data_IF_442362802483
#
_entry.id   IF_442362802483
#
_cell.length_a   1.000
_cell.length_b   1.000
_cell.length_c   1.000
_cell.angle_alpha   90.00
_cell.angle_beta   90.00
_cell.angle_gamma   90.00
#
_symmetry.space_group_name_H-M   'P 1'
#
loop_
_entity.id
_entity.type
_entity.pdbx_description
1 polymer ?
#
# COMPACT_ATOMS: atom_id res chain seq x y z
N UNK A 1 -4.93 19.02 -3.65
CA UNK A 1 -4.85 20.52 -3.78
C UNK A 1 -5.80 20.96 -4.63
N UNK A 2 -6.16 20.79 -5.73
CA UNK A 2 -7.43 20.87 -6.92
C UNK A 2 -8.75 20.87 -6.37
N UNK A 3 -9.02 19.94 -5.40
CA UNK A 3 -10.57 19.96 -5.32
C UNK A 3 -10.52 19.99 -3.61
N UNK A 4 -9.55 20.33 -3.11
CA UNK A 4 -9.84 20.43 -1.51
C UNK A 4 -10.54 19.57 -0.64
N UNK A 5 -11.51 20.11 -0.12
CA UNK A 5 -12.68 19.56 0.81
C UNK A 5 -13.29 18.71 -0.07
N UNK A 6 -13.60 18.40 -1.35
CA UNK A 6 -13.94 17.23 -1.83
C UNK A 6 -13.67 16.00 -2.32
N UNK A 7 -12.27 15.70 -1.59
CA UNK A 7 -11.65 14.60 -1.49
C UNK A 7 -11.14 14.81 -0.17
N UNK A 8 -11.84 13.29 0.27
CA UNK A 8 -11.73 12.22 1.73
C UNK A 8 -10.49 11.82 1.52
N UNK A 9 -9.85 11.51 2.25
CA UNK A 9 -8.67 10.28 2.11
C UNK A 9 -8.84 9.42 3.37
N UNK A 10 -9.04 8.28 3.20
CA UNK A 10 -8.65 6.82 4.06
C UNK A 10 -7.68 6.41 4.01
N UNK A 11 -7.16 6.37 5.48
CA UNK A 11 -5.94 5.41 5.55
C UNK A 11 -6.38 4.17 6.63
N UNK A 12 -6.30 3.04 5.88
CA UNK A 12 -6.53 1.54 6.20
C UNK A 12 -5.00 1.32 7.17
N UNK A 13 -4.77 1.44 8.46
CA UNK A 13 -4.53 0.97 9.83
C UNK A 13 -4.13 -0.78 9.97
N UNK A 14 -3.79 -1.44 8.66
CA UNK A 14 -3.72 -2.97 9.01
C UNK A 14 -2.99 -3.91 9.91
N UNK A 15 -2.05 -3.46 10.53
CA UNK A 15 -1.05 -3.23 11.42
C UNK A 15 -0.27 -4.37 10.33
N UNK A 16 0.25 -4.51 9.19
CA UNK A 16 1.34 -4.71 8.84
C UNK A 16 2.45 -4.00 8.39
N UNK A 17 2.39 -2.67 8.84
CA UNK A 17 3.16 -1.57 8.14
C UNK A 17 4.72 -1.50 8.96
N UNK A 18 5.56 -0.93 8.28
CA UNK A 18 7.28 -0.75 9.05
C UNK A 18 7.07 0.06 10.12
N UNK A 19 7.56 0.13 11.18
CA UNK A 19 7.55 0.71 12.34
C UNK A 19 7.91 2.33 11.84
N UNK A 20 6.70 3.15 12.79
CA UNK A 20 6.38 4.64 13.02
C UNK A 20 6.11 4.83 11.40
N UNK A 21 5.66 3.78 10.10
CA UNK A 21 5.38 3.83 9.21
C UNK A 21 3.85 5.27 8.93
N UNK A 22 2.97 4.53 10.14
CA UNK A 22 1.73 4.58 10.08
C UNK A 22 1.64 5.93 10.84
N UNK A 23 2.17 6.53 11.83
CA UNK A 23 2.42 7.48 12.33
C UNK A 23 2.80 8.98 11.44
N UNK A 24 4.11 8.31 10.63
CA UNK A 24 4.85 9.26 9.49
C UNK A 24 3.83 9.87 8.51
N UNK A 25 2.72 8.83 7.81
CA UNK A 25 2.14 8.65 6.62
C UNK A 25 0.81 9.74 7.39
N UNK A 26 0.04 9.53 8.61
CA UNK A 26 -1.09 10.74 8.98
C UNK A 26 -0.54 12.07 9.37
N UNK A 27 0.50 11.84 10.16
CA UNK A 27 1.36 13.50 10.51
C UNK A 27 1.27 13.87 9.27
N UNK A 28 1.96 13.63 8.01
CA UNK A 28 2.28 14.17 6.61
C UNK A 28 0.61 14.70 5.86
N UNK A 29 0.09 13.93 5.79
CA UNK A 29 -1.36 13.85 5.24
C UNK A 29 -2.04 14.91 5.84
N UNK A 30 -2.57 14.89 7.22
CA UNK A 30 -3.11 15.69 7.98
C UNK A 30 -2.38 17.31 8.84
N UNK A 31 -1.45 17.00 9.18
CA UNK A 31 -0.52 18.34 9.50
C UNK A 31 -0.09 19.39 8.51
N UNK A 32 0.61 18.24 7.35
CA UNK A 32 1.44 19.58 6.54
C UNK A 32 0.55 19.82 5.08
N UNK A 33 -0.31 18.51 4.53
CA UNK A 33 -1.25 18.60 3.41
C UNK A 33 -2.23 19.31 4.24
N UNK A 34 -3.07 18.64 4.92
CA UNK A 34 -4.01 19.46 5.96
C UNK A 34 -5.53 18.92 5.20
N UNK A 35 -5.06 17.38 4.71
CA UNK A 35 -6.27 16.85 3.89
C UNK A 35 -7.33 16.42 4.55
N UNK A 36 -8.53 16.49 4.25
CA UNK A 36 -9.68 15.26 5.50
C UNK A 36 -9.26 14.00 5.53
N UNK A 37 -8.77 12.96 6.50
CA UNK A 37 -8.12 12.35 6.88
C UNK A 37 -8.88 11.01 7.83
N UNK A 38 -9.71 10.45 7.27
CA UNK A 38 -10.12 9.37 8.21
C UNK A 38 -8.98 8.06 8.47
N UNK A 39 -9.21 7.93 9.44
CA UNK A 39 -8.13 7.28 10.24
C UNK A 39 -8.77 5.56 10.73
N UNK A 40 -8.67 4.51 9.89
CA UNK A 40 -9.65 2.97 9.87
C UNK A 40 -8.18 2.37 11.10
N UNK A 41 -8.52 1.97 11.71
CA UNK A 41 -7.52 1.44 12.82
C UNK A 41 -8.34 -0.34 12.56
N UNK A 42 -8.07 -1.08 11.35
CA UNK A 42 -8.42 -2.31 11.45
C UNK A 42 -7.34 -3.63 11.62
N UNK A 43 -6.39 -3.22 12.81
CA UNK A 43 -5.15 -3.84 12.53
C UNK A 43 -5.96 -5.44 13.18
N UNK A 44 -6.76 -5.61 14.10
CA UNK A 44 -7.07 -6.68 14.71
C UNK A 44 -7.82 -7.63 13.23
N UNK A 45 -8.54 -6.87 12.66
CA UNK A 45 -9.43 -7.48 11.75
C UNK A 45 -8.71 -8.46 10.41
N UNK A 46 -7.30 -7.55 10.15
CA UNK A 46 -6.47 -8.35 9.32
C UNK A 46 -5.77 -9.24 10.23
N UNK A 47 -4.77 -9.18 10.99
CA UNK A 47 -4.13 -10.07 11.93
C UNK A 47 -5.19 -11.08 12.23
N UNK A 48 -6.74 -10.90 12.79
CA UNK A 48 -7.51 -12.14 13.16
C UNK A 48 -7.45 -13.11 11.66
N UNK A 49 -7.76 -12.22 10.61
CA UNK A 49 -8.39 -13.25 9.13
C UNK A 49 -7.16 -13.78 8.68
N UNK A 50 -5.45 -13.59 9.13
CA UNK A 50 -4.66 -13.75 8.33
C UNK A 50 -3.61 -15.15 9.73
N UNK A 51 -4.06 -15.22 10.29
CA UNK A 51 -4.37 -16.12 11.33
C UNK A 51 -3.98 -17.75 11.22
N UNK A 52 -2.82 -18.35 10.94
CA UNK A 52 -2.91 -19.77 10.21
C UNK A 52 -2.81 -19.64 8.86
N UNK A 53 -2.72 -18.91 8.08
CA UNK A 53 -2.30 -18.76 6.83
C UNK A 53 -0.90 -18.26 6.53
N UNK A 54 -0.22 -19.52 5.77
CA UNK A 54 1.43 -19.61 5.54
C UNK A 54 1.54 -19.21 4.06
N UNK A 55 0.64 -19.42 2.98
CA UNK A 55 0.70 -19.19 1.88
C UNK A 55 0.70 -17.70 1.52
N UNK A 56 1.51 -17.02 0.81
CA UNK A 56 1.48 -15.58 0.52
C UNK A 56 0.67 -15.20 -0.46
N UNK A 57 0.18 -16.30 -1.54
CA UNK A 57 -0.79 -15.58 -2.20
C UNK A 57 -2.35 -15.60 -1.64
N UNK A 58 -2.50 -16.59 -0.69
CA UNK A 58 -4.22 -16.53 0.01
C UNK A 58 -3.66 -15.09 0.69
N UNK A 59 -2.28 -15.34 1.43
CA UNK A 59 -2.53 -13.83 2.30
C UNK A 59 -2.72 -12.65 1.63
N UNK A 60 -2.19 -12.54 0.13
CA UNK A 60 -2.48 -10.97 -0.48
C UNK A 60 -4.08 -10.77 -0.83
N UNK A 61 -4.42 -11.75 -1.17
CA UNK A 61 -6.18 -12.31 -1.88
C UNK A 61 -7.14 -11.93 -0.37
N UNK A 62 -6.55 -12.21 0.61
CA UNK A 62 -7.20 -11.96 2.01
C UNK A 62 -7.24 -10.14 2.53
N UNK A 63 -6.02 -10.00 2.18
CA UNK A 63 -5.58 -8.46 2.59
C UNK A 63 -6.00 -7.61 1.82
N UNK A 64 -6.23 -8.08 0.35
CA UNK A 64 -7.29 -7.50 -0.19
C UNK A 64 -8.57 -7.42 -0.49
N UNK A 65 -9.08 -7.87 -0.23
CA UNK A 65 -10.56 -8.38 -0.09
C UNK A 65 -10.75 -7.30 1.21
N UNK A 66 -10.26 -7.92 2.54
CA UNK A 66 -10.24 -6.87 3.37
C UNK A 66 -10.48 -5.14 3.35
N UNK A 67 -9.41 -5.00 2.76
CA UNK A 67 -8.92 -3.32 2.04
C UNK A 67 -10.79 -3.11 1.67
N UNK A 68 -11.12 -3.68 0.68
CA UNK A 68 -12.16 -3.35 0.14
C UNK A 68 -13.51 -2.87 0.62
N UNK A 69 -13.73 -4.44 1.72
CA UNK A 69 -15.05 -4.39 2.36
C UNK A 69 -14.39 -2.99 3.66
N UNK A 70 -13.13 -2.79 3.81
CA UNK A 70 -13.03 -1.36 5.04
C UNK A 70 -12.83 0.19 4.21
N UNK A 71 -12.95 -0.17 2.88
CA UNK A 71 -13.07 0.76 1.84
C UNK A 71 -15.10 1.34 2.00
N UNK A 72 -15.20 0.46 1.43
CA UNK A 72 -16.84 0.04 1.10
C UNK A 72 -17.67 0.87 2.47
N UNK A 73 -17.35 0.30 3.48
CA UNK A 73 -18.01 0.65 5.21
C UNK A 73 -18.10 1.96 5.00
N UNK A 74 -16.49 2.73 4.67
CA UNK A 74 -16.36 4.15 5.39
C UNK A 74 -16.84 4.95 4.33
N UNK A 75 -16.83 4.63 2.98
CA UNK A 75 -17.59 5.39 1.51
C UNK A 75 -18.94 5.59 1.71
N UNK A 76 -19.89 4.73 2.33
CA UNK A 76 -21.29 4.24 2.60
C UNK A 76 -21.39 5.18 4.10
N UNK A 77 -20.50 5.28 5.18
CA UNK A 77 -20.71 6.61 6.27
C UNK A 77 -20.53 7.91 5.80
N UNK A 78 -19.25 8.26 4.33
CA UNK A 78 -19.19 9.74 4.11
C UNK A 78 -20.52 10.21 3.60
N UNK A 79 -21.23 8.84 2.54
CA UNK A 79 -22.50 9.10 1.79
C UNK A 79 -22.19 10.24 0.28
N UNK A 80 -22.61 10.60 -0.03
CA UNK A 80 -22.67 11.14 -1.53
C UNK A 80 -21.20 10.62 -2.52
N UNK A 81 -20.57 9.98 -1.77
CA UNK A 81 -19.61 9.86 -2.87
C UNK A 81 -19.55 8.73 -4.21
N UNK A 82 -19.17 9.96 -5.38
CA UNK A 82 -19.44 9.42 -6.64
C UNK A 82 -18.03 8.69 -7.11
N UNK A 83 -16.85 8.91 -6.66
CA UNK A 83 -15.51 8.49 -7.45
C UNK A 83 -14.92 7.54 -6.18
N UNK A 84 -13.83 6.52 -6.72
CA UNK A 84 -12.92 6.09 -5.82
C UNK A 84 -11.92 6.74 -6.61
N UNK A 85 -10.80 7.31 -6.26
CA UNK A 85 -9.64 7.65 -6.49
C UNK A 85 -8.23 6.53 -6.42
N UNK A 86 -7.89 6.38 -7.34
CA UNK A 86 -7.05 4.85 -7.54
C UNK A 86 -5.09 5.65 -8.22
N UNK A 87 -4.56 5.46 -7.40
CA UNK A 87 -3.17 5.36 -7.51
C UNK A 87 -2.47 4.57 -9.05
N UNK A 88 -3.30 4.05 -9.99
CA UNK A 88 -2.99 3.22 -10.84
C UNK A 88 -2.11 3.67 -12.39
N UNK A 89 -0.66 3.08 -12.02
CA UNK A 89 0.48 3.56 -12.96
C UNK A 89 -0.05 2.93 -14.29
N UNK A 90 0.77 3.47 -15.32
CA UNK A 90 0.77 2.50 -16.68
C UNK A 90 1.48 1.57 -16.89
N UNK A 91 2.67 0.90 -15.87
CA UNK A 91 2.92 -0.43 -15.76
C UNK A 91 1.79 -1.49 -15.22
N UNK A 92 1.16 -1.13 -14.74
CA UNK A 92 0.32 -1.77 -13.60
C UNK A 92 -0.74 -1.95 -14.64
N UNK A 93 -1.67 -1.54 -15.83
CA UNK A 93 -2.14 -1.49 -16.79
C UNK A 93 -1.44 -2.86 -17.54
N UNK A 94 -0.23 -2.28 -18.33
CA UNK A 94 0.23 -3.36 -18.85
C UNK A 94 0.63 -4.52 -18.34
N UNK A 95 1.02 -4.80 -17.46
CA UNK A 95 1.12 -5.94 -16.82
C UNK A 95 -0.35 -6.87 -16.46
N UNK A 96 -1.34 -6.08 -16.22
CA UNK A 96 -2.80 -6.46 -16.19
C UNK A 96 -3.75 -7.03 -17.25
N UNK A 97 -2.65 -7.11 -18.58
CA UNK A 97 -3.32 -7.22 -19.73
C UNK A 97 -1.96 -8.28 -20.22
N UNK A 98 -2.70 -9.43 -20.13
CA UNK A 98 -1.94 -10.77 -20.32
C UNK A 98 -2.12 -10.90 -22.44
N UNK A 99 -1.12 -10.62 -23.38
CA UNK A 99 -1.10 -10.95 -24.46
C UNK A 99 -1.33 -12.60 -24.92
N UNK A 100 -1.28 -13.26 -24.13
CA UNK A 100 -0.92 -14.69 -24.59
C UNK A 100 -1.55 -15.54 -23.70
N UNK A 101 -2.91 -16.07 -23.17
CA UNK A 101 -3.47 -16.76 -22.39
C UNK A 101 -3.07 -17.59 -21.60
N UNK A 102 -1.42 -17.25 -21.73
CA UNK A 102 -0.79 -18.08 -20.86
C UNK A 102 -1.09 -17.98 -19.37
N UNK A 103 0.02 -18.85 -18.60
CA UNK A 103 -0.63 -18.88 -16.98
C UNK A 103 0.07 -17.92 -16.34
N UNK A 104 0.40 -16.26 -16.89
CA UNK A 104 0.57 -15.30 -16.19
C UNK A 104 -0.78 -14.48 -16.08
N UNK A 105 -1.91 -15.05 -16.39
CA UNK A 105 -3.47 -14.79 -16.12
C UNK A 105 -3.36 -14.68 -14.34
N UNK A 106 -2.61 -15.48 -13.60
CA UNK A 106 -2.45 -15.33 -12.04
C UNK A 106 -1.86 -13.84 -11.63
N UNK A 107 -0.73 -12.88 -12.74
CA UNK A 107 -0.46 -11.88 -12.21
C UNK A 107 -1.16 -10.64 -11.66
N UNK A 108 -2.31 -10.72 -12.25
CA UNK A 108 -3.99 -9.66 -11.86
C UNK A 108 -4.32 -9.65 -10.43
N UNK A 109 -3.68 -10.28 -9.68
CA UNK A 109 -4.16 -10.31 -8.69
C UNK A 109 -2.85 -9.35 -7.42
N UNK A 110 -1.98 -9.06 -8.26
CA UNK A 110 -0.98 -7.96 -7.36
C UNK A 110 -0.70 -6.50 -7.69
N UNK A 111 -2.45 -5.99 -8.13
CA UNK A 111 -2.13 -4.64 -8.61
C UNK A 111 -3.92 -4.56 -8.16
N UNK A 112 -4.51 -3.65 -7.95
CA UNK A 112 -5.59 -2.88 -7.40
C UNK A 112 -6.26 -2.81 -8.51
N UNK A 113 -6.06 -3.20 -9.85
CA UNK A 113 -6.82 -3.41 -10.97
C UNK A 113 -7.72 -4.62 -10.82
N UNK A 114 -7.14 -5.75 -10.05
CA UNK A 114 -8.24 -6.86 -10.10
C UNK A 114 -8.79 -7.14 -8.99
N UNK A 115 -8.93 -6.39 -7.46
CA UNK A 115 -8.99 -6.39 -6.97
C UNK A 115 -10.20 -6.13 -6.65
N UNK A 116 -10.88 -5.04 -7.01
CA UNK A 116 -11.90 -4.26 -7.09
C UNK A 116 -13.34 -5.35 -7.33
N UNK A 117 -14.38 -5.17 -6.40
CA UNK A 117 -15.34 -5.91 -7.33
C UNK A 117 -15.79 -5.54 -8.47
N UNK A 118 -16.65 -6.35 -9.09
CA UNK A 118 -17.07 -6.00 -10.19
C UNK A 118 -18.38 -5.33 -10.51
N UNK A 119 -18.95 -4.85 -9.51
CA UNK A 119 -19.89 -4.00 -9.27
C UNK A 119 -19.25 -3.16 -7.95
N UNK A 120 -19.19 -2.01 -8.08
CA UNK A 120 -18.75 -1.01 -7.12
C UNK A 120 -19.97 0.19 -7.45
N UNK A 121 -20.88 0.75 -6.38
CA UNK A 121 -21.67 1.69 -6.84
C UNK A 121 -20.35 3.38 -6.72
N UNK A 122 -20.01 3.25 -7.13
CA UNK A 122 -18.74 4.32 -7.74
C UNK A 122 -17.78 4.00 -8.74
N UNK A 123 -17.71 5.15 -9.64
CA UNK A 123 -17.09 5.59 -10.90
C UNK A 123 -15.70 5.61 -10.23
N UNK A 124 -14.49 4.77 -10.88
CA UNK A 124 -13.18 5.11 -11.05
C UNK A 124 -12.20 6.02 -11.93
N UNK A 125 -11.42 6.60 -10.58
CA UNK A 125 -11.29 7.62 -10.81
C UNK A 125 -9.24 7.42 -10.99
N UNK A 126 -8.76 7.27 -12.24
CA UNK A 126 -7.55 7.11 -12.07
C UNK A 126 -6.47 8.02 -13.03
N UNK A 127 -5.92 9.20 -12.29
CA UNK A 127 -5.44 10.55 -12.97
C UNK A 127 -3.90 9.90 -12.94
N UNK A 128 -3.26 8.81 -13.13
CA UNK A 128 -2.08 8.56 -13.15
C UNK A 128 -1.82 7.55 -13.93
N UNK A 129 -3.14 6.69 -14.65
CA UNK A 129 -3.27 5.62 -15.45
C UNK A 129 -1.81 5.72 -16.85
N UNK A 130 -1.34 6.70 -16.91
CA UNK A 130 -1.13 6.92 -18.46
C UNK A 130 0.70 7.17 -18.26
N UNK A 131 0.70 7.31 -16.90
CA UNK A 131 2.05 7.72 -16.19
C UNK A 131 3.20 6.46 -15.54
N UNK A 132 4.18 6.76 -16.31
CA UNK A 132 5.90 5.76 -15.86
C UNK A 132 5.79 6.14 -14.09
N UNK A 133 6.35 5.78 -13.21
CA UNK A 133 6.57 5.90 -12.03
C UNK A 133 7.81 6.70 -11.62
N UNK A 134 9.02 7.34 -12.55
CA UNK A 134 9.60 8.06 -12.62
C UNK A 134 8.71 9.56 -13.12
N UNK A 135 7.94 9.68 -14.29
CA UNK A 135 7.03 10.96 -14.02
C UNK A 135 6.19 11.34 -13.11
N UNK A 136 5.21 9.72 -12.57
CA UNK A 136 4.93 10.52 -11.26
C UNK A 136 5.76 11.32 -9.84
N UNK A 137 6.96 10.76 -10.11
CA UNK A 137 8.04 11.40 -9.55
C UNK A 137 7.99 12.46 -9.52
N UNK A 138 7.91 13.32 -10.68
CA UNK A 138 8.66 14.60 -11.23
C UNK A 138 7.27 15.19 -11.17
N UNK A 139 6.13 14.60 -11.37
CA UNK A 139 4.73 15.30 -11.20
C UNK A 139 4.87 16.01 -9.64
N UNK A 140 5.23 14.69 -8.73
CA UNK A 140 4.75 15.26 -7.13
C UNK A 140 6.05 16.00 -6.37
N UNK A 141 7.16 15.79 -7.44
CA UNK A 141 7.80 17.47 -6.79
C UNK A 141 7.45 18.47 -7.33
N UNK A 142 7.22 18.67 -8.60
CA UNK A 142 5.98 20.10 -9.31
C UNK A 142 5.11 20.33 -7.92
N UNK A 143 4.40 19.26 -7.43
CA UNK A 143 3.19 19.25 -6.77
C UNK A 143 3.73 19.43 -4.89
N UNK A 144 5.08 19.72 -5.07
CA UNK A 144 5.98 19.94 -3.59
C UNK A 144 5.68 18.87 -2.66
N UNK A 145 5.52 17.46 -2.87
CA UNK A 145 5.66 16.94 -2.30
C UNK A 145 7.23 16.75 -1.64
N UNK A 146 7.71 16.39 -0.29
CA UNK A 146 8.82 16.21 0.28
C UNK A 146 9.75 14.80 -0.63
N UNK A 147 10.76 15.58 -0.43
CA UNK A 147 11.81 14.48 -1.06
C UNK A 147 11.88 13.20 -0.88
N UNK A 148 11.62 13.15 0.81
CA UNK A 148 11.77 11.94 1.28
C UNK A 148 10.80 10.81 1.38
N UNK A 149 9.49 11.93 0.78
CA UNK A 149 8.69 10.70 -0.22
C UNK A 149 8.44 10.21 -1.19
N UNK A 150 9.07 11.03 -2.02
CA UNK A 150 9.24 11.28 -3.69
C UNK A 150 10.23 9.67 -3.82
N UNK A 151 10.91 9.83 -2.60
CA UNK A 151 12.63 8.76 -3.14
C UNK A 151 12.12 7.44 -2.10
N UNK A 152 10.98 7.63 -1.77
CA UNK A 152 11.00 5.98 -0.70
C UNK A 152 10.95 5.06 -1.72
N UNK A 153 11.62 3.78 -1.74
CA UNK A 153 12.06 2.13 -1.66
C UNK A 153 10.21 1.60 -1.88
N UNK A 154 10.42 0.66 -2.84
CA UNK A 154 8.46 0.20 -2.87
C UNK A 154 8.58 -0.26 -1.52
N UNK A 155 7.32 -0.30 -1.09
CA UNK A 155 6.52 -0.83 -0.27
C UNK A 155 5.77 -1.84 -0.59
N UNK A 156 4.95 -2.90 -0.97
CA UNK A 156 4.26 -3.79 -1.08
C UNK A 156 2.95 -3.52 -0.78
N UNK A 157 1.66 -3.61 -1.37
CA UNK A 157 0.40 -3.41 -0.70
C UNK A 157 0.05 -4.49 0.61
N UNK A 158 0.48 -5.78 1.03
CA UNK A 158 -0.05 -6.69 1.60
C UNK A 158 1.33 -6.15 2.62
N UNK A 159 1.80 -5.20 2.73
CA UNK A 159 2.87 -4.69 3.83
C UNK A 159 4.10 -5.99 4.85
N UNK A 160 4.02 -6.20 5.91
CA UNK A 160 4.85 -7.13 5.90
C UNK A 160 4.14 -8.77 6.37
N UNK A 161 3.68 -8.64 5.51
CA UNK A 161 2.82 -9.91 5.28
C UNK A 161 3.45 -10.92 4.57
N UNK A 162 4.09 -10.39 3.37
CA UNK A 162 4.78 -11.39 2.50
C UNK A 162 6.28 -11.11 2.94
N UNK A 163 6.68 -10.94 3.75
CA UNK A 163 8.15 -10.57 4.20
C UNK A 163 8.22 -11.22 5.54
N UNK A 164 6.94 -12.07 6.03
CA UNK A 164 6.57 -12.86 7.02
C UNK A 164 6.35 -14.43 6.42
N UNK A 165 7.54 -15.15 5.90
CA UNK A 165 7.15 -16.21 5.70
C UNK A 165 6.68 -17.34 6.54
N UNK A 166 5.28 -18.13 6.13
CA UNK A 166 4.59 -18.91 7.03
C UNK A 166 3.59 -18.44 7.96
N UNK A 167 3.18 -18.48 8.97
CA UNK A 167 2.39 -18.01 10.23
C UNK A 167 2.58 -17.16 10.61
N UNK A 168 1.94 -15.49 10.34
CA UNK A 168 2.03 -14.39 10.71
C UNK A 168 2.25 -14.55 12.35
N UNK A 169 2.46 -13.94 13.42
CA UNK A 169 2.94 -13.64 14.69
C UNK A 169 3.28 -12.20 14.93
N UNK A 170 2.37 -11.69 16.04
CA UNK A 170 2.86 -10.08 16.99
C UNK A 170 4.99 -10.31 16.72
N UNK A 171 4.88 -11.57 17.45
CA UNK A 171 6.25 -11.40 17.81
C UNK A 171 7.20 -12.03 16.69
N UNK A 172 7.05 -12.01 15.37
CA UNK A 172 7.62 -12.17 13.89
C UNK A 172 7.68 -10.59 14.12
N UNK A 173 6.20 -10.38 13.88
CA UNK A 173 6.08 -8.71 13.32
C UNK A 173 7.07 -7.91 13.65
N UNK A 174 7.31 -8.00 15.24
CA UNK A 174 7.98 -6.93 15.63
C UNK A 174 9.63 -6.95 15.66
N UNK A 175 9.73 -8.32 15.78
CA UNK A 175 11.38 -8.57 15.03
C UNK A 175 11.47 -7.84 13.68
N UNK A 176 10.63 -8.33 12.79
CA UNK A 176 10.80 -7.87 11.77
C UNK A 176 10.91 -6.54 11.51
N UNK A 177 10.07 -5.77 11.72
CA UNK A 177 9.93 -4.27 11.90
C UNK A 177 11.27 -3.58 12.81
N UNK A 178 11.84 -4.53 13.69
CA UNK A 178 12.83 -3.73 14.47
C UNK A 178 13.90 -4.13 13.29
N UNK A 179 14.38 -5.29 13.28
CA UNK A 179 14.97 -5.44 11.89
C UNK A 179 15.20 -4.58 10.84
N UNK A 180 14.45 -4.42 10.41
CA UNK A 180 14.03 -3.31 9.25
C UNK A 180 14.32 -2.16 9.41
N UNK A 181 14.12 -1.48 10.64
CA UNK A 181 14.17 -0.01 10.77
C UNK A 181 15.42 -0.08 10.88
N UNK A 182 16.43 -0.73 11.95
CA UNK A 182 17.56 -0.50 11.99
C UNK A 182 18.70 -0.68 10.55
N UNK A 183 17.95 -1.37 9.69
CA UNK A 183 18.82 -1.82 8.37
C UNK A 183 18.25 -0.77 7.74
N UNK A 184 17.60 -0.10 7.16
CA UNK A 184 17.06 1.09 6.52
C UNK A 184 17.69 2.38 7.39
N UNK A 185 17.85 2.75 8.56
CA UNK A 185 18.79 3.76 9.26
C UNK A 185 20.08 3.43 8.74
N UNK A 186 20.67 2.11 8.63
CA UNK A 186 21.91 2.12 8.40
C UNK A 186 22.48 2.62 6.81
N UNK A 187 21.25 1.94 6.19
CA UNK A 187 21.86 2.05 4.60
C UNK A 187 21.78 3.62 4.59
N UNK A 188 20.55 4.48 5.41
CA UNK A 188 20.76 5.82 5.30
C UNK A 188 21.66 6.50 5.32
N UNK A 189 22.32 6.22 6.98
CA UNK A 189 23.55 6.82 7.50
C UNK A 189 24.94 6.64 6.38
N UNK A 190 24.81 5.55 5.57
CA UNK A 190 25.73 5.30 4.52
C UNK A 190 25.95 6.07 3.26
N UNK A 191 24.55 7.03 2.94
CA UNK A 191 24.56 7.13 2.06
C UNK A 191 23.81 6.36 0.76
N UNK A 192 24.03 5.31 0.88
CA UNK A 192 23.58 3.87 0.19
C UNK A 192 21.69 3.92 -0.23
N UNK A 193 21.07 4.96 0.51
CA UNK A 193 19.50 4.36 0.12
C UNK A 193 18.90 5.28 -1.17
N UNK A 194 19.43 6.14 -1.93
CA UNK A 194 19.53 6.69 -2.91
C UNK A 194 20.13 6.00 -4.32
N UNK A 195 20.95 4.88 -3.80
CA UNK A 195 22.05 4.40 -4.18
C UNK A 195 21.16 2.34 -4.60
N UNK A 196 20.21 2.26 -4.06
CA UNK A 196 19.99 1.21 -3.86
C UNK A 196 18.26 1.79 -4.17
N UNK A 197 17.86 0.25 -5.68
CA UNK A 197 16.70 0.30 -5.93
C UNK A 197 15.68 -0.06 -4.74
N UNK A 198 16.00 -1.07 -3.83
CA UNK A 198 14.99 -1.75 -2.85
C UNK A 198 15.61 -2.02 -1.79
N UNK A 199 15.31 -1.82 -0.79
CA UNK A 199 16.23 -2.94 0.59
C UNK A 199 15.03 -2.78 1.35
N UNK A 200 15.16 -3.99 2.07
CA UNK A 200 13.52 -4.77 2.75
C UNK A 200 14.63 -5.75 4.02
N UNK A 201 14.20 -6.23 4.89
CA UNK A 201 14.38 -7.66 5.79
C UNK A 201 12.95 -8.55 5.63
N UNK A 202 13.50 -9.87 5.73
CA UNK A 202 12.76 -11.11 5.92
C UNK A 202 12.74 -11.67 6.80
N UNK A 203 11.65 -12.49 7.41
CA UNK A 203 12.10 -13.40 8.42
C UNK A 203 11.83 -14.47 7.91
N UNK A 204 12.94 -15.58 8.10
CA UNK A 204 12.88 -17.00 7.76
C UNK A 204 12.88 -17.65 8.64
N UNK A 205 11.92 -18.99 8.53
CA UNK A 205 11.56 -20.35 9.78
C UNK A 205 12.90 -20.87 9.58
N UNK A 206 14.05 -20.49 9.13
CA UNK A 206 15.31 -21.28 9.58
C UNK A 206 15.89 -21.57 11.19
N UNK A 207 15.98 -22.64 11.63
CA UNK A 207 15.98 -23.36 12.49
C UNK A 207 17.74 -23.55 12.71
#
# INVERSE_FOLDING_TARGET
KAIGSQLTCIYVNNGLMRKNESEEVIKLYKEHYKLNLIEADEKKLFLSSLKGIKDPEKKRKIIGKLFIQVFEKHALQIGDVCFLAQGTLYPDVIESVSFSGGPSVTIKSHHNVGGLPEKMDLDLLEPLRELFKDEVRLLGKELGIPKDFLDRHPFPGPGLAIRCPGEITDEKLNILRNADSIYIQQIKKHGLYKKIWQAFTVILPVK
#
